data_IF_468041560633
#
_entry.id   IF_468041560633
#
_cell.length_a   1.000
_cell.length_b   1.000
_cell.length_c   1.000
_cell.angle_alpha   90.00
_cell.angle_beta   90.00
_cell.angle_gamma   90.00
#
_symmetry.space_group_name_H-M   'P 1'
#
loop_
_entity.id
_entity.type
_entity.pdbx_description
1 polymer ?
#
# COMPACT_ATOMS: atom_id res chain seq x y z
N UNK A 1 -12.74 15.44 -10.56
CA UNK A 1 -12.09 16.49 -11.33
C UNK A 1 -11.54 15.69 -12.97
N UNK A 2 -10.84 14.71 -12.71
CA UNK A 2 -9.71 14.25 -13.93
C UNK A 2 -10.60 13.73 -14.83
N UNK A 3 -11.82 12.93 -14.70
CA UNK A 3 -12.77 12.41 -15.53
C UNK A 3 -13.68 13.66 -16.40
N UNK A 4 -13.62 14.67 -16.00
CA UNK A 4 -14.40 16.00 -16.03
C UNK A 4 -13.59 16.79 -17.40
N UNK A 5 -12.12 16.47 -16.78
CA UNK A 5 -11.41 17.41 -18.05
C UNK A 5 -10.54 16.80 -18.87
N UNK A 6 -10.53 15.15 -18.68
CA UNK A 6 -9.68 14.36 -19.84
C UNK A 6 -8.41 14.48 -19.76
N UNK A 7 -7.78 13.78 -20.74
CA UNK A 7 -6.50 13.25 -20.77
C UNK A 7 -6.13 15.19 -21.05
N UNK A 8 -4.81 14.96 -20.77
CA UNK A 8 -3.84 16.25 -21.04
C UNK A 8 -4.85 17.27 -19.89
N UNK A 9 -5.57 17.47 -19.20
CA UNK A 9 -6.24 18.36 -18.33
C UNK A 9 -5.18 18.70 -17.05
N UNK A 10 -5.43 19.95 -16.63
CA UNK A 10 -4.95 20.32 -15.30
C UNK A 10 -5.41 19.68 -14.39
N UNK A 11 -5.03 19.14 -13.34
CA UNK A 11 -6.01 18.81 -11.95
C UNK A 11 -5.20 19.21 -10.58
N UNK A 12 -6.33 19.38 -10.09
CA UNK A 12 -5.94 20.08 -8.52
C UNK A 12 -7.23 19.04 -7.72
N UNK A 13 -6.71 18.52 -6.75
CA UNK A 13 -7.26 17.79 -5.93
C UNK A 13 -6.77 16.84 -4.74
N UNK A 14 -7.64 16.84 -3.35
CA UNK A 14 -7.45 16.37 -2.41
C UNK A 14 -7.28 14.76 -2.38
N UNK A 15 -6.32 14.22 -2.55
CA UNK A 15 -5.97 12.27 -2.01
C UNK A 15 -5.35 12.05 -1.14
N UNK A 16 -6.07 10.63 -1.06
CA UNK A 16 -5.18 9.79 0.36
C UNK A 16 -6.20 10.45 1.30
N UNK A 17 -6.19 9.63 2.43
CA UNK A 17 -6.90 9.93 3.87
C UNK A 17 -8.37 10.05 3.81
N UNK A 18 -9.12 9.17 2.91
CA UNK A 18 -10.36 9.23 2.74
C UNK A 18 -10.94 8.75 3.92
N UNK A 19 -10.39 7.55 4.27
CA UNK A 19 -11.17 6.48 5.54
C UNK A 19 -10.66 6.94 6.73
N UNK A 20 -9.46 6.80 6.89
CA UNK A 20 -8.68 7.64 7.57
C UNK A 20 -7.45 8.69 8.02
N UNK A 21 -7.72 10.22 8.72
CA UNK A 21 -7.16 10.91 8.25
C UNK A 21 -5.69 11.01 10.00
N UNK A 22 -6.27 9.99 10.70
CA UNK A 22 -5.47 10.16 11.72
C UNK A 22 -4.08 10.00 11.86
N UNK A 23 -3.71 9.54 10.90
CA UNK A 23 -1.94 9.66 11.24
C UNK A 23 -1.41 10.31 9.88
N UNK A 24 -1.99 10.96 8.80
CA UNK A 24 -1.40 11.68 7.77
C UNK A 24 -3.02 12.63 7.38
N UNK A 25 -2.78 13.81 7.07
CA UNK A 25 -4.02 14.46 6.06
C UNK A 25 -3.91 14.03 4.75
N UNK A 26 -5.25 14.03 3.60
CA UNK A 26 -5.23 14.38 2.52
C UNK A 26 -4.00 15.54 1.94
N UNK A 27 -3.54 15.21 1.07
CA UNK A 27 -2.47 16.04 0.23
C UNK A 27 -3.16 16.25 -1.21
N UNK A 28 -3.00 17.48 -1.34
CA UNK A 28 -3.20 18.26 -2.46
C UNK A 28 -2.41 17.83 -3.40
N UNK A 29 -2.97 16.95 -4.34
CA UNK A 29 -1.87 17.03 -5.88
C UNK A 29 -2.59 17.67 -6.70
N UNK A 30 -1.67 18.64 -7.10
CA UNK A 30 -1.92 18.98 -8.62
C UNK A 30 -1.24 18.80 -9.93
N UNK A 31 -1.94 18.63 -11.32
CA UNK A 31 -0.66 17.85 -11.93
C UNK A 31 -1.39 17.61 -13.53
N UNK A 32 -1.00 17.09 -14.37
CA UNK A 32 -1.61 16.96 -15.16
C UNK A 32 -2.43 15.51 -15.77
N UNK A 33 -3.35 15.21 -16.25
CA UNK A 33 -3.97 14.26 -16.35
C UNK A 33 -2.95 13.09 -17.59
N UNK A 34 -2.07 12.31 -17.26
CA UNK A 34 -1.87 11.41 -18.11
C UNK A 34 -2.30 10.25 -18.91
N UNK A 35 -3.14 9.83 -18.18
CA UNK A 35 -4.07 8.56 -18.71
C UNK A 35 -5.13 8.46 -17.66
N UNK A 36 -6.39 7.65 -18.48
CA UNK A 36 -7.05 7.21 -17.69
C UNK A 36 -7.62 6.17 -17.99
N UNK A 37 -7.77 5.11 -17.43
CA UNK A 37 -8.34 3.54 -17.67
C UNK A 37 -9.78 3.40 -17.17
N UNK A 38 -11.03 3.10 -17.82
CA UNK A 38 -12.24 2.74 -16.93
C UNK A 38 -12.53 1.73 -16.89
N UNK A 39 -13.64 0.94 -16.50
CA UNK A 39 -14.06 -0.47 -16.33
C UNK A 39 -12.92 -1.59 -15.54
N UNK A 40 -11.82 -1.75 -14.69
CA UNK A 40 -11.58 -2.41 -14.53
C UNK A 40 -12.19 -2.60 -13.07
N UNK A 41 -12.11 -4.09 -12.71
CA UNK A 41 -12.88 -4.78 -12.06
C UNK A 41 -12.37 -4.60 -10.83
N UNK A 42 -11.58 -4.11 -10.06
CA UNK A 42 -11.61 -4.01 -8.69
C UNK A 42 -11.50 -2.05 -8.62
N UNK A 43 -10.32 -1.49 -9.22
CA UNK A 43 -10.55 -0.01 -9.41
C UNK A 43 -11.81 0.82 -9.71
N UNK A 44 -12.48 0.18 -10.71
CA UNK A 44 -13.48 0.77 -10.94
C UNK A 44 -12.67 1.95 -12.60
N UNK A 45 -12.13 2.77 -12.39
CA UNK A 45 -11.08 4.08 -12.84
C UNK A 45 -10.25 3.99 -11.86
N UNK A 46 -9.07 4.61 -12.80
CA UNK A 46 -7.37 4.82 -12.61
C UNK A 46 -7.30 5.96 -13.56
N UNK A 47 -6.84 6.76 -12.78
CA UNK A 47 -6.11 7.92 -13.24
C UNK A 47 -4.56 8.07 -12.82
N UNK A 48 -3.66 7.99 -13.98
CA UNK A 48 -2.48 8.60 -13.88
C UNK A 48 -2.31 10.34 -13.77
N UNK A 49 -1.88 10.94 -12.80
CA UNK A 49 -1.23 11.96 -12.64
C UNK A 49 0.09 12.16 -12.67
N UNK A 50 0.45 13.11 -13.63
CA UNK A 50 1.34 13.80 -13.51
C UNK A 50 2.01 14.66 -12.73
N UNK A 51 2.70 15.22 -11.82
CA UNK A 51 3.46 15.84 -11.21
C UNK A 51 4.94 16.49 -11.16
N UNK A 52 5.20 16.99 -12.37
CA UNK A 52 6.40 17.26 -12.90
C UNK A 52 7.19 15.45 -13.05
N UNK A 53 8.74 14.85 -12.28
CA UNK A 53 8.88 13.35 -12.75
C UNK A 53 8.17 12.60 -12.26
N UNK A 54 6.87 13.19 -11.05
CA UNK A 54 6.61 11.92 -10.75
C UNK A 54 5.25 11.38 -11.58
N UNK A 55 4.82 10.40 -11.64
CA UNK A 55 3.22 9.42 -11.79
C UNK A 55 2.71 9.05 -10.78
N UNK A 56 1.48 9.51 -10.46
CA UNK A 56 0.62 8.88 -9.10
C UNK A 56 -0.60 8.55 -9.79
N UNK A 57 -0.79 7.37 -9.52
CA UNK A 57 -2.06 6.29 -9.71
C UNK A 57 -2.77 6.79 -8.97
N UNK A 58 -4.01 7.08 -8.78
CA UNK A 58 -5.29 7.24 -8.33
C UNK A 58 -6.01 6.52 -8.58
N UNK A 59 -7.22 5.63 -7.52
CA UNK A 59 -8.04 5.19 -8.26
C UNK A 59 -9.33 5.65 -7.26
N UNK A 60 -10.21 4.86 -8.19
CA UNK A 60 -11.77 5.66 -7.73
C UNK A 60 -12.05 4.58 -6.39
N UNK A 61 -12.16 3.23 -6.58
CA UNK A 61 -11.66 2.07 -5.77
C UNK A 61 -10.48 1.39 -5.32
N UNK A 62 -10.58 0.65 -4.24
CA UNK A 62 -9.30 0.13 -3.34
C UNK A 62 -8.78 -0.57 -4.68
N UNK A 63 -7.57 -0.83 -5.23
CA UNK A 63 -7.09 -1.92 -6.12
C UNK A 63 -5.65 -2.37 -5.47
N UNK A 64 -5.35 -3.03 -5.57
CA UNK A 64 -3.55 -3.60 -5.51
C UNK A 64 -3.10 -3.97 -6.88
N UNK A 65 -1.66 -3.31 -6.60
CA UNK A 65 -1.07 -3.19 -8.15
C UNK A 65 0.05 -4.43 -7.52
N UNK A 66 -0.30 -5.77 -7.93
CA UNK A 66 0.52 -6.69 -8.17
C UNK A 66 1.25 -7.53 -8.77
N UNK A 67 1.07 -6.76 -10.07
CA UNK A 67 0.89 -7.31 -11.39
C UNK A 67 1.59 -6.38 -12.31
N UNK A 68 2.67 -6.67 -13.14
CA UNK A 68 3.28 -5.87 -13.90
C UNK A 68 2.64 -5.19 -15.08
N UNK A 69 1.41 -6.09 -15.50
CA UNK A 69 0.09 -5.84 -16.15
C UNK A 69 -1.13 -4.58 -15.64
N UNK A 70 -0.64 -4.75 -14.34
CA UNK A 70 -1.50 -3.43 -13.45
C UNK A 70 -1.05 -1.70 -13.58
N UNK A 71 0.22 -1.66 -14.03
CA UNK A 71 0.88 -0.63 -15.00
C UNK A 71 0.92 -0.36 -15.76
N UNK A 72 1.38 -1.45 -16.76
CA UNK A 72 1.42 -1.57 -18.02
C UNK A 72 -0.05 -0.92 -19.04
N UNK A 73 -1.08 -1.39 -18.44
CA UNK A 73 -2.50 -0.94 -18.78
C UNK A 73 -2.91 0.14 -18.73
N UNK A 74 -1.85 1.16 -17.92
CA UNK A 74 -1.89 2.64 -17.39
C UNK A 74 -0.64 3.09 -18.34
N UNK A 75 -0.26 2.42 -19.44
CA UNK A 75 0.79 3.25 -20.24
C UNK A 75 2.10 3.33 -19.66
N UNK A 76 2.44 2.31 -18.06
CA UNK A 76 3.66 3.20 -17.22
C UNK A 76 4.34 1.65 -17.53
N UNK A 77 5.89 2.21 -17.25
CA UNK A 77 6.43 0.74 -17.31
C UNK A 77 7.65 1.09 -16.06
N UNK A 78 7.48 -0.15 -15.22
CA UNK A 78 7.79 -0.29 -13.77
C UNK A 78 9.12 -0.99 -14.24
N UNK A 79 9.99 -1.56 -15.43
CA UNK A 79 11.68 -1.93 -15.50
C UNK A 79 11.88 -0.46 -15.80
N UNK A 80 11.53 0.51 -16.41
CA UNK A 80 12.27 1.37 -16.76
C UNK A 80 11.88 2.87 -15.87
N UNK A 81 11.85 2.43 -14.86
CA UNK A 81 11.36 3.34 -13.79
C UNK A 81 12.10 3.64 -12.62
N UNK A 82 12.58 5.10 -12.42
CA UNK A 82 14.16 4.62 -11.10
C UNK A 82 13.25 4.13 -9.99
N UNK A 83 12.40 4.59 -9.64
CA UNK A 83 11.98 4.32 -7.70
C UNK A 83 10.04 3.69 -8.32
N UNK A 84 9.43 2.65 -8.26
CA UNK A 84 8.55 2.30 -7.77
C UNK A 84 7.99 2.39 -6.62
N UNK A 85 7.06 3.09 -6.01
CA UNK A 85 6.12 2.77 -4.68
C UNK A 85 4.87 1.90 -4.69
N UNK A 86 5.04 1.29 -4.31
CA UNK A 86 3.49 0.28 -3.98
C UNK A 86 3.16 -0.09 -2.44
N UNK A 87 2.04 0.45 -2.31
CA UNK A 87 1.35 0.39 -0.81
C UNK A 87 1.09 -1.24 -1.04
N UNK A 88 2.18 -1.85 -0.29
CA UNK A 88 1.84 -3.36 -0.02
C UNK A 88 2.82 -3.52 1.24
N UNK A 89 2.60 -4.67 1.93
CA UNK A 89 2.69 -5.35 3.22
C UNK A 89 3.97 -6.02 2.94
N UNK A 90 4.23 -6.95 1.78
CA UNK A 90 5.27 -8.19 0.92
C UNK A 90 5.22 -7.80 0.03
N UNK A 91 6.47 -7.96 -0.19
CA UNK A 91 6.67 -7.92 -2.08
C UNK A 91 6.30 -9.25 -2.47
N UNK A 92 5.69 -9.18 -3.70
CA UNK A 92 4.59 -9.91 -4.40
C UNK A 92 5.63 -10.92 -5.43
N UNK A 93 5.61 -11.97 -5.77
CA UNK A 93 6.51 -12.72 -6.42
C UNK A 93 6.65 -11.86 -7.95
N UNK A 94 5.40 -11.54 -8.74
CA UNK A 94 5.57 -10.88 -9.68
C UNK A 94 6.33 -9.47 -9.88
N UNK A 95 6.34 -8.79 -8.81
CA UNK A 95 7.36 -7.42 -8.23
C UNK A 95 8.37 -7.70 -8.28
N UNK A 96 8.90 -9.05 -7.18
CA UNK A 96 10.14 -9.36 -7.00
C UNK A 96 11.06 -9.52 -8.24
N UNK A 97 10.29 -10.13 -9.36
CA UNK A 97 10.89 -10.67 -10.49
C UNK A 97 11.37 -9.09 -11.49
N UNK A 98 10.56 -8.28 -10.97
CA UNK A 98 11.05 -6.93 -12.02
C UNK A 98 11.94 -6.17 -11.22
N UNK A 99 11.82 -6.34 -10.31
CA UNK A 99 13.12 -5.22 -9.06
C UNK A 99 14.28 -5.01 -9.72
N UNK A 100 14.73 -4.17 -9.40
CA UNK A 100 16.40 -3.70 -9.31
C UNK A 100 16.55 -4.29 -7.97
N UNK A 101 16.08 -3.47 -7.11
CA UNK A 101 16.63 -3.19 -5.21
C UNK A 101 15.30 -3.52 -4.87
N UNK A 102 14.99 -3.46 -3.63
CA UNK A 102 13.79 -2.75 -2.79
C UNK A 102 14.27 -2.76 -1.64
N UNK A 103 13.44 -1.69 -1.09
CA UNK A 103 13.56 -1.26 0.73
C UNK A 103 11.48 -1.15 0.67
N UNK A 104 11.89 -1.58 1.87
CA UNK A 104 10.28 -1.58 2.88
C UNK A 104 10.12 -0.13 3.58
N UNK A 105 9.33 0.49 3.39
CA UNK A 105 9.46 1.51 3.84
C UNK A 105 8.39 1.62 5.06
N UNK A 106 8.26 1.20 6.08
CA UNK A 106 7.45 1.57 7.39
C UNK A 106 6.64 2.59 8.00
N UNK A 107 5.81 3.17 7.28
CA UNK A 107 4.91 4.26 7.86
C UNK A 107 3.80 4.14 8.80
N UNK A 108 3.65 4.76 9.79
CA UNK A 108 2.59 5.29 10.83
C UNK A 108 1.28 5.14 9.92
N UNK A 109 0.54 4.13 10.77
CA UNK A 109 -0.95 3.81 9.74
C UNK A 109 -2.12 2.76 10.84
N UNK A 110 -2.80 2.48 10.03
CA UNK A 110 -3.51 1.77 10.92
C UNK A 110 -3.18 0.25 10.59
N UNK A 111 -2.35 -0.31 9.65
CA UNK A 111 -2.03 -0.84 9.26
C UNK A 111 -0.52 -1.33 9.72
N UNK A 112 0.56 -0.27 10.58
CA UNK A 112 1.39 -0.19 10.74
C UNK A 112 2.07 -1.70 10.98
N UNK A 113 3.66 -1.94 10.30
CA UNK A 113 4.25 -2.90 10.68
C UNK A 113 5.10 -3.01 11.27
N UNK A 114 5.61 -1.70 12.10
CA UNK A 114 6.39 -1.63 13.02
C UNK A 114 5.77 -1.62 14.15
N UNK A 115 6.00 -3.30 14.92
CA UNK A 115 5.13 -3.74 15.92
C UNK A 115 5.83 -3.01 17.26
N UNK A 116 7.04 -2.56 17.19
CA UNK A 116 7.57 -2.64 18.64
C UNK A 116 7.42 -0.96 19.14
N UNK A 117 6.67 0.11 18.15
CA UNK A 117 6.39 1.59 17.63
C UNK A 117 4.63 1.76 18.27
N UNK A 118 3.91 0.35 18.42
CA UNK A 118 2.53 0.89 18.34
C UNK A 118 1.88 0.16 19.75
N UNK A 119 1.20 1.20 20.10
CA UNK A 119 0.95 1.29 21.61
C UNK A 119 -0.17 0.36 22.46
N UNK A 120 0.53 -0.94 22.53
CA UNK A 120 -0.84 -2.14 22.81
C UNK A 120 -1.79 -2.13 24.34
N UNK A 121 -2.46 -1.97 24.36
CA UNK A 121 -3.18 -1.66 25.46
C UNK A 121 -3.79 -2.65 26.04
N UNK A 122 -4.20 -3.78 25.61
CA UNK A 122 -4.58 -5.37 25.88
C UNK A 122 -3.93 -6.08 25.98
N UNK A 123 -2.94 -6.35 25.65
CA UNK A 123 -1.92 -7.50 25.78
C UNK A 123 -0.91 -8.03 27.07
N UNK A 124 -1.37 -9.47 26.88
CA UNK A 124 0.05 -9.88 28.28
C UNK A 124 0.95 -9.74 28.07
N UNK A 125 1.67 -9.00 28.93
CA UNK A 125 3.44 -9.06 29.06
C UNK A 125 4.04 -9.94 30.30
N UNK A 126 4.97 -10.77 30.07
CA UNK A 126 6.12 -9.93 28.91
C UNK A 126 5.48 -10.61 27.40
N UNK A 127 5.91 -9.97 26.38
CA UNK A 127 5.25 -10.21 24.74
C UNK A 127 6.69 -9.52 24.04
N UNK A 128 7.28 -10.62 23.49
CA UNK A 128 8.12 -10.38 22.37
C UNK A 128 7.56 -10.25 20.92
N UNK A 129 8.33 -8.40 20.18
CA UNK A 129 9.23 -8.01 20.66
C UNK A 129 8.68 -6.67 22.09
N UNK A 130 7.87 -6.50 22.35
CA UNK A 130 7.75 -5.46 22.73
C UNK A 130 8.67 -5.71 24.15
N UNK A 131 8.95 -6.62 24.29
CA UNK A 131 9.94 -7.08 25.92
C UNK A 131 11.14 -7.65 25.48
N UNK A 132 12.56 -7.11 25.05
CA UNK A 132 13.10 -7.99 24.41
C UNK A 132 14.05 -8.87 25.44
N UNK A 133 14.26 -8.58 26.48
CA UNK A 133 14.46 -9.27 27.74
C UNK A 133 13.56 -9.95 27.96
N UNK A 134 12.84 -11.11 27.66
CA UNK A 134 12.19 -12.11 28.92
C UNK A 134 13.33 -13.00 29.64
N UNK A 135 13.31 -12.47 31.06
CA UNK A 135 13.53 -13.36 32.10
C UNK A 135 12.30 -14.78 32.36
N UNK A 136 13.33 -15.71 32.29
CA UNK A 136 12.21 -17.52 32.86
C UNK A 136 10.50 -17.39 31.83
N UNK A 137 11.08 -17.50 30.46
CA UNK A 137 10.41 -17.73 29.90
C UNK A 137 10.11 -19.00 29.70
N UNK A 138 8.56 -19.86 30.07
CA UNK A 138 8.09 -21.08 30.59
C UNK A 138 7.56 -21.30 29.20
N UNK A 139 8.80 -21.95 27.79
CA UNK A 139 7.68 -22.28 26.87
C UNK A 139 7.81 -23.71 26.96
N UNK A 140 6.23 -24.30 27.33
CA UNK A 140 6.06 -25.24 26.97
C UNK A 140 5.20 -25.58 25.93
N UNK A 141 5.39 -26.70 24.85
CA UNK A 141 4.76 -26.81 23.77
C UNK A 141 3.12 -27.07 24.18
N UNK A 142 2.48 -27.07 23.63
CA UNK A 142 0.68 -27.83 23.76
C UNK A 142 0.10 -27.93 22.18
N UNK A 143 -0.07 -29.42 22.37
CA UNK A 143 -0.77 -29.70 21.61
C UNK A 143 -2.08 -29.99 21.44
N UNK A 144 -2.72 -28.95 20.51
CA UNK A 144 -4.34 -28.69 20.19
C UNK A 144 -4.56 -29.70 18.87
N UNK A 145 -5.71 -30.84 19.36
CA UNK A 145 -6.30 -31.85 18.40
C UNK A 145 -7.13 -30.85 17.73
N UNK A 146 -7.09 -31.40 16.01
CA UNK A 146 -8.00 -30.73 15.26
C UNK A 146 -9.73 -30.92 16.20
N UNK A 147 -10.41 -30.05 16.04
CA UNK A 147 -11.79 -30.87 16.40
C UNK A 147 -12.27 -32.00 15.02
N UNK A 148 -12.66 -32.82 15.93
CA UNK A 148 -12.85 -34.26 14.47
C UNK A 148 -14.28 -33.01 14.20
N UNK A 149 -14.45 -32.74 12.47
CA UNK A 149 -15.66 -32.52 12.03
C UNK A 149 -16.68 -33.93 12.38
N UNK A 150 -18.03 -33.05 12.83
CA UNK A 150 -19.25 -33.73 13.15
C UNK A 150 -19.69 -34.26 11.50
#
# INVERSE_FOLDING_TARGET
AALKGGLNSAVSAKVGAQVDNRFSPPILLEGIVEAIHQGDVHAETEVVIKVGSIKVIVTKKRKPYHREKDFTQLGLNPRKTDILVVKIGYLVPELYNIRGDWIMALTPGGVDQDLERLNYKRIKRPMFPLDKEMKNVNLKSRFIKAANEL
#
